data_IF_325950369613
#
_entry.id   IF_325950369613
#
_cell.length_a   1.000
_cell.length_b   1.000
_cell.length_c   1.000
_cell.angle_alpha   90.00
_cell.angle_beta   90.00
_cell.angle_gamma   90.00
#
_symmetry.space_group_name_H-M   'P 1'
#
loop_
_entity.id
_entity.type
_entity.pdbx_description
1 polymer ?
#
# COMPACT_ATOMS: atom_id res chain seq x y z
N UNK A 1 5.89 18.97 22.07
CA UNK A 1 5.76 18.16 20.89
C UNK A 1 4.90 17.29 20.33
N UNK A 2 4.44 17.48 19.57
CA UNK A 2 3.52 17.05 19.22
C UNK A 2 3.12 15.76 18.39
N UNK A 3 2.17 14.87 18.68
CA UNK A 3 2.14 14.03 18.14
C UNK A 3 1.06 13.85 16.90
N UNK A 4 2.21 13.93 16.63
CA UNK A 4 1.49 14.08 14.23
C UNK A 4 1.42 12.64 13.52
N UNK A 5 0.66 12.17 13.00
CA UNK A 5 0.74 11.55 12.68
C UNK A 5 1.90 10.73 11.61
N UNK A 6 2.41 9.67 11.88
CA UNK A 6 3.61 9.47 10.85
C UNK A 6 3.55 8.12 10.21
N UNK A 7 4.23 8.02 9.21
CA UNK A 7 3.57 6.94 8.70
C UNK A 7 5.38 5.86 8.81
N UNK A 8 5.15 5.11 9.26
CA UNK A 8 6.45 4.08 10.11
C UNK A 8 6.80 3.09 9.23
N UNK A 9 5.91 2.29 8.50
CA UNK A 9 6.33 1.21 7.61
C UNK A 9 5.65 1.47 6.52
N UNK A 10 5.95 0.84 4.93
CA UNK A 10 5.51 0.81 3.85
C UNK A 10 5.93 -0.64 3.21
N UNK A 11 5.25 -1.30 2.99
CA UNK A 11 5.93 -2.51 2.34
C UNK A 11 4.64 -3.07 1.08
N UNK A 12 5.70 -4.12 0.01
CA UNK A 12 4.60 -4.66 -0.99
C UNK A 12 5.25 -6.24 -0.34
N UNK A 13 3.06 -6.86 -0.24
CA UNK A 13 3.98 -8.19 0.06
C UNK A 13 2.82 -9.46 -0.74
N UNK A 14 2.73 -10.77 -1.01
CA UNK A 14 1.98 -11.22 -1.07
C UNK A 14 0.92 -12.02 0.07
N UNK A 15 1.36 -11.82 1.22
CA UNK A 15 0.75 -12.18 2.36
C UNK A 15 0.75 -11.28 3.55
N UNK A 16 0.21 -10.67 3.98
CA UNK A 16 0.09 -10.00 5.67
C UNK A 16 -0.58 -9.96 6.63
N UNK A 17 -0.74 -11.37 7.86
CA UNK A 17 -1.76 -11.13 8.41
C UNK A 17 -2.00 -10.67 10.05
N UNK A 18 -2.77 -10.80 10.51
CA UNK A 18 -2.35 -10.69 12.66
C UNK A 18 -2.42 -11.99 13.07
N UNK A 19 -1.13 -12.48 13.33
CA UNK A 19 -0.95 -13.49 13.64
C UNK A 19 -1.15 -13.55 15.25
N UNK A 20 -1.20 -12.85 15.90
CA UNK A 20 -1.49 -12.75 17.13
C UNK A 20 -1.96 -11.23 17.82
N UNK A 21 -2.19 -10.96 18.97
CA UNK A 21 -2.89 -9.56 19.35
C UNK A 21 -1.03 -8.92 19.08
N UNK A 22 -1.05 -7.64 18.39
CA UNK A 22 0.34 -6.96 17.94
C UNK A 22 1.44 -8.05 17.40
N UNK A 23 0.71 -9.05 16.75
CA UNK A 23 2.07 -9.38 15.67
C UNK A 23 1.70 -9.72 14.40
N UNK A 24 2.38 -9.70 13.71
CA UNK A 24 2.06 -9.54 12.63
C UNK A 24 2.88 -10.32 12.04
N UNK A 25 2.70 -11.15 10.29
CA UNK A 25 3.21 -11.71 9.37
C UNK A 25 3.47 -10.91 8.17
N UNK A 26 4.38 -11.39 7.34
CA UNK A 26 4.55 -10.99 6.00
C UNK A 26 5.01 -11.60 5.40
N UNK A 27 4.80 -12.18 4.22
CA UNK A 27 5.54 -12.90 3.75
C UNK A 27 5.69 -12.79 1.78
N UNK A 28 6.25 -12.90 1.62
CA UNK A 28 6.98 -12.56 0.13
C UNK A 28 6.65 -11.24 0.06
N UNK A 29 7.92 -10.58 0.85
CA UNK A 29 7.68 -8.80 0.63
C UNK A 29 8.93 -8.88 -1.22
N UNK A 30 8.06 -7.46 -1.64
CA UNK A 30 8.52 -7.50 -3.17
C UNK A 30 9.32 -6.54 -3.23
N UNK A 31 10.05 -6.41 -4.08
CA UNK A 31 10.30 -5.23 -5.11
C UNK A 31 10.33 -5.24 -6.50
N UNK A 32 10.08 -6.23 -6.51
CA UNK A 32 9.78 -7.17 -8.02
C UNK A 32 8.40 -7.73 -8.40
N UNK A 33 7.77 -7.68 -9.24
CA UNK A 33 6.78 -8.31 -9.37
C UNK A 33 6.74 -8.96 -10.93
N UNK A 34 6.82 -10.16 -11.25
CA UNK A 34 6.63 -11.18 -12.07
C UNK A 34 5.64 -11.76 -13.09
N UNK A 35 5.18 -10.90 -13.95
CA UNK A 35 3.87 -11.53 -14.38
C UNK A 35 4.02 -12.44 -15.81
N UNK A 36 3.63 -13.78 -15.99
CA UNK A 36 3.65 -14.36 -16.90
C UNK A 36 3.57 -14.34 -18.51
N UNK A 37 2.20 -13.14 -18.46
CA UNK A 37 2.34 -12.60 -19.94
C UNK A 37 1.80 -11.15 -19.67
N UNK A 38 1.48 -10.19 -20.99
CA UNK A 38 1.38 -8.92 -20.85
C UNK A 38 0.16 -9.36 -22.30
N UNK A 39 -0.87 -8.57 -21.62
CA UNK A 39 -1.09 -7.27 -20.46
C UNK A 39 -1.70 -8.37 -19.76
N UNK A 40 -1.48 -8.39 -18.28
CA UNK A 40 -1.54 -8.91 -17.07
C UNK A 40 -2.37 -8.18 -15.74
N UNK A 41 -2.93 -8.46 -15.07
CA UNK A 41 -3.32 -7.63 -13.83
C UNK A 41 -2.89 -8.24 -12.39
N UNK A 42 -2.46 -7.79 -11.80
CA UNK A 42 -1.84 -7.49 -10.70
C UNK A 42 -3.15 -8.21 -9.49
N UNK A 43 -3.09 -9.28 -9.25
CA UNK A 43 -3.66 -10.48 -8.57
C UNK A 43 -2.89 -10.65 -7.02
N UNK A 44 -3.54 -10.76 -5.72
CA UNK A 44 -2.67 -11.32 -4.98
C UNK A 44 -1.58 -10.89 -4.21
N UNK A 45 -1.23 -9.58 -4.59
CA UNK A 45 -0.21 -8.88 -3.78
C UNK A 45 -1.27 -7.51 -2.89
N UNK A 46 -0.50 -6.68 -2.36
CA UNK A 46 -0.67 -5.93 -1.33
C UNK A 46 0.41 -4.84 -0.70
N UNK A 47 -0.42 -4.07 -0.59
CA UNK A 47 0.53 -2.53 -0.22
C UNK A 47 0.12 -2.59 1.48
N UNK A 48 0.75 -2.41 1.96
CA UNK A 48 0.86 -2.51 3.80
C UNK A 48 1.62 -1.38 4.26
N UNK A 49 0.58 -0.21 5.16
CA UNK A 49 0.83 0.90 5.59
C UNK A 49 0.88 0.45 7.19
N UNK A 50 1.78 1.57 7.84
CA UNK A 50 1.29 1.69 9.51
C UNK A 50 1.69 2.75 9.86
N UNK A 51 0.91 2.97 10.20
CA UNK A 51 0.58 4.81 11.20
C UNK A 51 0.72 4.58 12.48
N UNK A 52 1.49 5.88 12.94
CA UNK A 52 1.19 5.70 14.39
C UNK A 52 0.17 7.15 14.20
N UNK A 53 -1.20 7.01 14.99
CA UNK A 53 -1.63 7.70 14.97
C UNK A 53 -1.63 9.36 15.92
N UNK A 54 -2.34 10.01 15.75
CA UNK A 54 -2.74 11.15 16.22
C UNK A 54 -3.95 11.32 16.90
N UNK A 55 -4.67 12.52 17.28
CA UNK A 55 -5.75 12.44 17.87
C UNK A 55 -6.94 12.94 17.05
N UNK A 56 -6.69 12.61 15.65
CA UNK A 56 -7.26 13.42 14.53
C UNK A 56 -7.79 12.68 13.88
N UNK A 57 -9.19 12.64 12.91
CA UNK A 57 -9.70 11.35 11.73
C UNK A 57 -8.62 11.91 10.55
N UNK A 58 -8.33 10.88 10.10
CA UNK A 58 -7.67 10.85 8.97
C UNK A 58 -8.02 10.16 7.90
N UNK A 59 -7.88 10.60 6.39
CA UNK A 59 -8.23 9.48 5.76
C UNK A 59 -7.20 8.99 4.41
N UNK A 60 -6.76 8.12 4.50
CA UNK A 60 -5.64 7.17 3.37
C UNK A 60 -6.55 6.84 2.45
N UNK A 61 -5.70 6.75 1.27
CA UNK A 61 -5.59 6.09 -0.06
C UNK A 61 -4.60 5.62 -0.66
N UNK A 62 -3.98 4.78 -1.61
CA UNK A 62 -3.20 4.13 -2.17
C UNK A 62 -3.63 4.59 -3.97
N UNK A 63 -2.28 4.86 -4.43
CA UNK A 63 -2.38 5.30 -5.71
C UNK A 63 -1.44 4.52 -6.15
N UNK A 64 -1.26 4.21 -7.53
CA UNK A 64 -1.39 3.04 -8.16
C UNK A 64 -0.93 3.88 -9.95
N UNK A 65 0.47 4.16 -10.49
CA UNK A 65 0.34 4.66 -11.44
C UNK A 65 1.70 4.43 -12.63
N UNK A 66 1.11 3.87 -13.59
CA UNK A 66 2.64 3.43 -14.41
C UNK A 66 2.77 4.06 -15.46
N UNK A 67 4.60 3.92 -15.98
CA UNK A 67 5.02 4.93 -16.62
C UNK A 67 4.74 5.17 -17.92
N UNK A 68 3.28 4.61 -18.41
CA UNK A 68 2.71 5.42 -19.40
C UNK A 68 1.66 5.67 -19.49
N UNK A 69 1.22 6.35 -17.54
CA UNK A 69 0.32 7.12 -17.82
C UNK A 69 -1.08 6.78 -17.19
N UNK A 70 -1.16 5.37 -17.17
CA UNK A 70 -2.40 5.13 -16.52
C UNK A 70 -2.50 4.98 -15.09
N UNK A 71 -3.53 5.78 -13.95
CA UNK A 71 -3.25 5.77 -12.52
C UNK A 71 -4.78 5.00 -12.11
N UNK A 72 -4.72 4.15 -10.89
CA UNK A 72 -6.28 4.50 -10.31
C UNK A 72 -5.98 3.97 -8.59
N UNK A 73 -6.30 4.38 -7.69
CA UNK A 73 -6.63 4.70 -6.88
C UNK A 73 -7.65 3.93 -6.07
N UNK A 74 -7.08 3.37 -4.40
CA UNK A 74 -7.75 2.48 -3.80
C UNK A 74 -8.86 3.54 -3.61
N UNK A 75 -10.28 2.39 -3.12
CA UNK A 75 -11.46 3.66 -2.46
C UNK A 75 -10.76 3.91 -0.77
N UNK A 76 -10.97 5.15 -0.08
CA UNK A 76 -10.44 5.84 0.95
C UNK A 76 -10.53 4.63 2.53
N UNK A 77 -9.49 4.53 3.22
CA UNK A 77 -10.05 4.44 4.69
C UNK A 77 -9.26 4.60 5.73
N UNK A 78 -10.70 4.80 6.21
CA UNK A 78 -10.50 5.76 7.72
C UNK A 78 -9.36 5.28 8.78
N UNK A 79 -8.52 6.64 9.00
CA UNK A 79 -7.51 6.47 10.73
C UNK A 79 -8.34 7.32 11.46
N UNK A 80 -8.95 6.06 12.32
CA UNK A 80 -9.08 6.90 13.61
C UNK A 80 -8.06 7.72 14.70
N UNK A 81 -8.96 8.51 15.39
CA UNK A 81 -7.81 8.94 16.51
C UNK A 81 -7.63 7.90 17.44
N UNK A 82 -6.56 8.20 18.25
CA UNK A 82 -5.90 6.82 18.79
C UNK A 82 -6.69 7.13 20.21
N UNK A 83 -6.82 5.90 20.52
CA UNK A 83 -8.42 6.18 21.69
C UNK A 83 -7.75 4.63 22.39
N UNK A 84 -7.79 4.62 23.63
CA UNK A 84 -7.85 3.14 24.53
C UNK A 84 -6.65 2.90 24.18
N UNK A 85 -5.39 3.24 24.13
CA UNK A 85 -3.81 3.01 23.92
C UNK A 85 -3.36 2.04 22.70
N UNK A 86 -4.78 2.43 21.85
CA UNK A 86 -4.19 2.27 20.33
C UNK A 86 -3.52 2.95 19.55
N UNK A 87 -2.10 2.61 19.43
CA UNK A 87 -1.79 4.28 19.06
C UNK A 87 -0.81 3.50 17.02
N UNK A 88 -1.22 2.47 17.03
CA UNK A 88 -0.44 2.43 15.60
C UNK A 88 -1.66 1.51 14.85
N UNK A 89 -1.78 1.73 13.48
CA UNK A 89 -2.82 1.38 12.49
C UNK A 89 -1.91 0.81 11.31
N UNK A 90 -2.32 -0.74 11.34
CA UNK A 90 -1.68 -1.55 10.59
C UNK A 90 -2.86 -1.60 9.51
N UNK A 91 -2.40 -1.40 7.92
CA UNK A 91 -3.68 -1.57 7.24
C UNK A 91 -3.14 -2.13 5.71
N UNK A 92 -3.59 -3.43 5.31
CA UNK A 92 -3.44 -4.11 3.61
C UNK A 92 -4.33 -3.43 2.77
N UNK A 93 -3.56 -2.85 1.70
CA UNK A 93 -4.98 -2.31 0.86
C UNK A 93 -4.53 -3.42 -0.26
N UNK A 94 -5.61 -4.00 -0.79
CA UNK A 94 -5.37 -4.88 -2.01
C UNK A 94 -5.12 -4.03 -2.68
N UNK A 95 -3.52 -5.24 -4.03
CA UNK A 95 -3.73 -3.98 -5.39
C UNK A 95 -4.97 -4.19 -5.96
N UNK A 96 -5.12 -2.94 -7.06
CA UNK A 96 -7.06 -3.27 -7.42
C UNK A 96 -6.62 -4.14 -8.95
N UNK A 97 -7.73 -5.28 -8.80
CA UNK A 97 -7.80 -6.61 -9.55
C UNK A 97 -8.16 -6.46 -10.92
N UNK A 98 -8.52 -4.81 -11.46
CA UNK A 98 -9.01 -4.62 -12.17
C UNK A 98 -8.26 -3.54 -12.92
N UNK A 99 -7.25 -3.62 -12.52
CA UNK A 99 -6.12 -2.80 -13.30
C UNK A 99 -5.25 -3.23 -13.74
N UNK A 100 -5.36 -3.41 -15.40
CA UNK A 100 -4.37 -4.55 -15.99
C UNK A 100 -3.54 -3.30 -16.49
N UNK A 101 -2.24 -4.09 -16.87
CA UNK A 101 -1.35 -3.73 -16.80
C UNK A 101 -0.23 -4.02 -18.46
N UNK A 102 -0.62 -3.58 -19.54
CA UNK A 102 -0.39 -3.73 -20.32
C UNK A 102 0.88 -3.64 -21.31
N UNK A 103 1.70 -3.57 -20.27
CA UNK A 103 3.66 -4.02 -20.01
C UNK A 103 4.52 -3.69 -19.35
N UNK A 104 5.52 -3.76 -19.35
CA UNK A 104 6.69 -3.93 -18.45
C UNK A 104 6.60 -2.32 -18.09
N UNK A 105 6.73 -1.95 -16.92
CA UNK A 105 6.39 -0.70 -16.15
C UNK A 105 6.83 -0.75 -14.74
N UNK A 106 7.63 0.78 -14.37
CA UNK A 106 7.57 1.19 -13.08
C UNK A 106 6.58 1.34 -12.52
N UNK A 107 5.68 0.73 -11.76
CA UNK A 107 4.97 0.87 -10.80
C UNK A 107 5.01 1.86 -10.04
N UNK A 108 4.48 3.29 -10.00
CA UNK A 108 4.59 3.92 -8.62
C UNK A 108 3.28 3.78 -7.75
N UNK A 109 3.64 3.83 -6.58
CA UNK A 109 2.88 3.79 -5.48
C UNK A 109 2.97 4.42 -4.74
N UNK A 110 1.85 5.31 -4.29
CA UNK A 110 1.78 6.92 -3.45
C UNK A 110 0.78 6.49 -2.27
N UNK A 111 1.62 6.73 -1.03
CA UNK A 111 0.17 6.75 -0.06
C UNK A 111 -0.20 8.19 0.23
N UNK A 112 -0.88 8.46 0.46
CA UNK A 112 -1.91 9.41 0.53
C UNK A 112 -2.89 9.46 1.42
N UNK A 113 -2.99 10.67 2.37
CA UNK A 113 -3.24 11.02 3.45
C UNK A 113 -3.74 12.46 3.66
N UNK A 114 -5.17 12.57 3.47
CA UNK A 114 -6.21 13.51 3.72
C UNK A 114 -5.78 14.67 2.29
N UNK A 115 -5.60 13.48 1.05
CA UNK A 115 -5.39 14.56 -0.07
C UNK A 115 -3.80 14.97 -0.72
N UNK A 116 -3.02 14.37 0.62
CA UNK A 116 -1.34 14.87 0.57
C UNK A 116 -0.61 13.63 0.13
N UNK A 117 0.21 13.84 -0.95
CA UNK A 117 1.15 12.51 -1.56
C UNK A 117 2.35 12.79 -0.13
N UNK A 118 2.05 11.80 1.04
CA UNK A 118 3.15 11.32 1.97
C UNK A 118 4.41 10.80 2.07
N UNK A 119 4.17 9.77 1.09
CA UNK A 119 5.21 8.61 0.38
C UNK A 119 5.13 8.16 -0.92
N UNK A 120 6.37 7.81 -1.28
CA UNK A 120 5.85 7.37 -2.87
C UNK A 120 7.19 6.12 -2.62
N UNK A 121 6.76 5.46 -3.43
CA UNK A 121 7.59 3.76 -3.63
C UNK A 121 7.23 3.61 -5.12
N UNK A 122 8.37 2.83 -5.30
CA UNK A 122 8.29 2.34 -7.11
C UNK A 122 8.16 0.32 -6.70
N UNK A 123 7.43 -0.31 -7.58
CA UNK A 123 7.77 -1.52 -7.75
C UNK A 123 8.25 -1.83 -9.49
N UNK A 124 8.98 -2.84 -9.73
CA UNK A 124 9.20 -2.86 -11.30
C UNK A 124 8.19 -3.99 -11.60
N UNK A 125 7.68 -3.97 -12.86
CA UNK A 125 6.76 -4.87 -13.32
C UNK A 125 7.31 -5.40 -14.70
N UNK A 126 7.93 -7.19 -14.52
CA UNK A 126 8.15 -7.29 -15.65
C UNK A 126 8.05 -8.63 -16.03
N UNK A 127 8.23 -9.36 -17.03
CA UNK A 127 7.47 -10.78 -17.89
C UNK A 127 8.90 -11.64 -17.30
N UNK A 128 7.95 -12.53 -16.92
CA UNK A 128 8.67 -13.77 -16.01
C UNK A 128 9.06 -14.51 -17.20
N UNK A 129 10.62 -14.68 -16.86
CA UNK A 129 11.37 -15.66 -18.05
C UNK A 129 11.13 -16.92 -17.95
#
# INVERSE_FOLDING_TARGET
>A
MEDEIKLLQFLICKEFREEKRDHFGAESVLSNIYLPRFPGVLKGFYAVTCWRKDKKFHKEVIEFETTYGVSIRTPHTDIEPITNSILFRWHKHPFPTDFTIQEPTTLTIRVILDNTAWFESHVLIEKKS
#
